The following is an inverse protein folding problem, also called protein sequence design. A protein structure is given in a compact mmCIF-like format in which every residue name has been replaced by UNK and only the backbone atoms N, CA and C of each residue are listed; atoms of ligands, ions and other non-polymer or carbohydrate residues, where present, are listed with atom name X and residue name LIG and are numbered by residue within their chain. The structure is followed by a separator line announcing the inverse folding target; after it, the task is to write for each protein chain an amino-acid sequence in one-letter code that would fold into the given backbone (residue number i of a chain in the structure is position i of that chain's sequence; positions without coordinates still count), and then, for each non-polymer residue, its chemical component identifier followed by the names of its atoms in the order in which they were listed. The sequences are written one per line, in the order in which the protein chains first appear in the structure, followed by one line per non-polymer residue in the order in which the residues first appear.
data_IF_875937213678
#
_entry.id   IF_875937213678
#
_cell.length_a   1.000
_cell.length_b   1.000
_cell.length_c   1.000
_cell.angle_alpha   90.00
_cell.angle_beta   90.00
_cell.angle_gamma   90.00
#
_symmetry.space_group_name_H-M   'P 1'
#
loop_
_entity.id
_entity.type
_entity.pdbx_description
1 polymer ?
#
# COMPACT_ATOMS: atom_id res chain seq x y z
N UNK A 1 8.95 25.56 -17.86
CA UNK A 1 9.24 24.62 -16.38
C UNK A 1 8.81 23.25 -16.70
N UNK A 2 9.49 22.32 -16.00
CA UNK A 2 8.86 21.12 -15.55
C UNK A 2 7.63 21.12 -14.50
N UNK A 3 7.07 19.78 -14.48
CA UNK A 3 6.05 19.51 -13.91
C UNK A 3 6.13 18.77 -12.83
N UNK A 4 6.23 18.82 -11.26
CA UNK A 4 6.24 18.40 -10.24
C UNK A 4 5.04 17.38 -9.99
N UNK A 5 5.70 15.87 -9.53
CA UNK A 5 4.56 14.78 -9.71
C UNK A 5 5.00 14.41 -8.34
N UNK A 6 3.91 13.75 -7.35
CA UNK A 6 3.82 13.26 -6.34
C UNK A 6 3.31 12.05 -6.46
N UNK A 7 4.16 10.84 -5.88
CA UNK A 7 3.86 10.04 -6.49
C UNK A 7 3.47 9.04 -5.05
N UNK A 8 2.86 8.26 -4.40
CA UNK A 8 2.65 7.20 -3.41
C UNK A 8 2.57 6.29 -3.63
N UNK A 9 3.43 5.59 -2.68
CA UNK A 9 3.66 4.26 -2.73
C UNK A 9 2.66 2.98 -1.88
N UNK A 10 2.60 1.91 -2.49
CA UNK A 10 1.17 1.11 -2.15
C UNK A 10 2.00 -0.12 -1.16
N UNK A 11 1.40 -0.52 -0.80
CA UNK A 11 1.32 -1.83 0.87
C UNK A 11 2.89 -2.79 -0.01
N UNK A 12 3.86 -2.81 0.91
CA UNK A 12 5.05 -3.35 0.73
C UNK A 12 5.91 -2.13 1.34
N UNK A 13 6.14 -1.05 1.28
CA UNK A 13 6.70 -0.15 0.91
C UNK A 13 7.22 0.60 2.80
N UNK A 14 6.29 -0.23 3.49
CA UNK A 14 5.95 0.28 4.93
C UNK A 14 7.66 -0.43 5.92
N UNK A 15 7.69 0.12 7.08
CA UNK A 15 9.04 -0.26 8.01
C UNK A 15 8.74 0.54 9.10
N UNK A 16 9.28 -0.20 10.01
CA UNK A 16 9.08 0.47 11.64
C UNK A 16 9.95 1.63 11.50
N UNK A 17 9.78 2.81 11.92
CA UNK A 17 10.18 3.99 11.67
C UNK A 17 9.94 5.23 10.87
N UNK A 18 8.77 4.88 9.73
CA UNK A 18 8.83 5.44 8.47
C UNK A 18 7.53 6.86 9.25
N UNK A 19 8.31 7.56 8.66
CA UNK A 19 7.38 9.01 9.06
C UNK A 19 7.65 9.74 10.57
N UNK A 20 8.60 8.94 11.28
CA UNK A 20 8.82 9.36 12.43
C UNK A 20 9.31 10.51 12.80
N UNK A 21 10.14 11.14 12.02
CA UNK A 21 11.03 12.58 11.85
C UNK A 21 10.17 13.57 12.09
N UNK A 22 8.89 13.23 11.02
CA UNK A 22 8.10 14.17 10.39
C UNK A 22 7.29 14.27 11.45
N UNK A 23 7.01 13.27 12.25
CA UNK A 23 5.87 13.38 13.86
C UNK A 23 6.80 13.90 14.78
N UNK A 24 8.04 13.85 15.07
CA UNK A 24 8.45 14.33 15.82
C UNK A 24 8.66 15.85 16.05
N UNK A 25 9.00 16.50 14.79
CA UNK A 25 9.62 17.57 14.51
C UNK A 25 8.67 18.67 13.87
N UNK A 26 7.54 18.42 13.04
CA UNK A 26 6.46 19.18 12.53
C UNK A 26 4.95 19.27 12.79
N UNK A 27 4.41 19.81 13.48
CA UNK A 27 3.49 19.89 14.46
C UNK A 27 2.22 19.46 13.37
N UNK A 28 2.36 20.07 11.90
CA UNK A 28 1.27 19.87 11.17
C UNK A 28 1.30 18.02 10.61
N UNK A 29 2.07 17.58 10.52
CA UNK A 29 2.27 16.25 10.07
C UNK A 29 2.12 15.45 11.50
N UNK A 30 2.36 15.55 12.61
CA UNK A 30 2.19 15.43 14.11
C UNK A 30 0.23 15.01 14.06
N UNK A 31 -0.16 16.11 13.53
CA UNK A 31 -1.42 16.59 13.69
C UNK A 31 -2.55 15.27 12.98
N UNK A 32 -1.58 15.18 11.32
CA UNK A 32 -2.25 14.32 10.71
C UNK A 32 -2.26 12.34 11.34
N UNK A 33 -1.24 11.98 11.25
CA UNK A 33 -1.13 10.61 12.70
C UNK A 33 -2.04 10.43 13.41
N UNK A 34 -1.92 11.47 14.49
CA UNK A 34 -3.19 11.96 15.49
C UNK A 34 -4.12 11.58 15.33
N UNK A 35 -4.76 12.58 14.18
CA UNK A 35 -5.88 12.35 13.30
C UNK A 35 -6.24 10.85 13.42
N UNK A 36 -5.44 10.52 12.44
CA UNK A 36 -5.41 8.53 11.82
C UNK A 36 -5.58 8.02 13.62
N UNK A 37 -5.26 8.30 14.79
CA UNK A 37 -5.33 7.56 15.31
C UNK A 37 -6.69 7.73 16.39
N UNK A 38 -7.02 8.51 16.02
CA UNK A 38 -8.14 8.72 17.02
C UNK A 38 -9.58 8.55 16.18
N UNK A 39 -9.21 8.80 15.03
CA UNK A 39 -10.74 8.44 14.14
C UNK A 39 -10.55 6.48 13.98
N UNK A 40 -9.31 6.12 14.22
CA UNK A 40 -9.62 4.60 13.55
C UNK A 40 -9.47 3.87 15.01
N UNK A 41 -9.28 4.14 16.07
CA UNK A 41 -9.07 3.63 17.74
C UNK A 41 -7.67 2.87 17.85
N UNK A 42 -6.56 3.22 17.09
CA UNK A 42 -5.45 2.20 16.79
C UNK A 42 -4.61 3.61 17.39
N UNK A 43 -3.06 2.69 17.92
CA UNK A 43 -1.76 3.90 18.53
C UNK A 43 -1.08 3.74 16.62
N UNK A 44 -1.34 4.26 15.98
CA UNK A 44 -0.61 4.58 15.00
C UNK A 44 0.67 4.93 15.55
N UNK A 45 1.05 5.91 16.19
CA UNK A 45 2.77 6.32 16.09
C UNK A 45 3.40 4.64 16.67
N UNK A 46 2.73 3.84 17.72
CA UNK A 46 3.18 3.07 18.00
C UNK A 46 3.20 1.65 17.36
N UNK A 47 2.11 1.61 15.97
CA UNK A 47 2.46 0.55 14.88
C UNK A 47 3.37 1.11 14.05
N UNK A 48 3.89 2.23 13.73
CA UNK A 48 4.65 2.63 12.69
C UNK A 48 5.93 2.60 13.09
N UNK A 49 6.56 3.42 14.76
CA UNK A 49 7.47 3.47 14.86
C UNK A 49 8.48 2.54 16.43
N UNK A 50 7.50 1.40 16.61
CA UNK A 50 7.90 0.56 17.72
C UNK A 50 8.14 -0.95 17.03
N UNK A 51 9.04 -1.50 17.45
CA UNK A 51 8.78 -3.36 16.79
C UNK A 51 7.58 -4.06 17.05
N UNK A 52 7.07 -4.58 16.17
CA UNK A 52 5.89 -5.20 16.24
C UNK A 52 5.58 -6.11 15.13
N UNK A 53 4.83 -6.83 15.24
CA UNK A 53 4.24 -8.31 14.43
C UNK A 53 2.84 -7.27 13.76
N UNK A 54 2.10 -6.29 13.89
CA UNK A 54 1.07 -5.99 13.06
C UNK A 54 1.29 -5.26 12.11
N UNK A 55 2.65 -4.62 12.20
CA UNK A 55 2.74 -3.70 10.80
C UNK A 55 2.53 -4.26 9.14
N UNK A 56 3.00 -5.59 9.50
CA UNK A 56 2.94 -6.53 7.98
C UNK A 56 1.63 -6.92 7.60
N UNK A 57 0.27 -6.78 8.73
CA UNK A 57 -1.36 -7.26 8.73
C UNK A 57 -1.52 -5.82 7.70
N UNK A 58 -2.33 -6.67 6.78
CA UNK A 58 -2.88 -5.76 5.71
C UNK A 58 -3.97 -4.60 6.56
N UNK A 59 -4.97 -5.28 7.46
CA UNK A 59 -5.15 -3.73 8.09
C UNK A 59 -4.97 -2.83 9.22
N UNK A 60 -3.57 -3.22 9.33
CA UNK A 60 -2.84 -2.40 9.74
C UNK A 60 -2.10 -1.61 8.99
N UNK A 61 -1.32 -2.32 8.11
CA UNK A 61 -0.37 -1.51 7.00
C UNK A 61 -1.14 -0.64 6.59
N UNK A 62 -2.47 -0.65 5.51
CA UNK A 62 -3.04 0.12 4.92
C UNK A 62 -2.96 1.48 5.39
N UNK A 63 -3.45 1.61 6.60
CA UNK A 63 -3.82 2.77 7.32
C UNK A 63 -2.63 3.48 8.09
N UNK A 64 -2.08 2.27 8.27
CA UNK A 64 -0.43 3.02 8.80
C UNK A 64 0.66 3.84 7.50
N UNK A 65 0.69 2.99 6.30
CA UNK A 65 1.39 3.98 5.27
C UNK A 65 0.37 5.36 4.93
N UNK A 66 -1.05 5.45 4.60
CA UNK A 66 -1.98 5.97 4.40
C UNK A 66 -2.02 7.38 5.41
N UNK A 67 -1.13 7.27 7.02
CA UNK A 67 -1.48 8.12 7.65
C UNK A 67 -0.11 9.09 7.72
N UNK A 68 0.94 7.76 7.30
CA UNK A 68 2.71 8.11 6.95
C UNK A 68 2.55 9.49 5.87
N UNK A 69 2.06 9.08 4.74
CA UNK A 69 1.77 9.35 3.57
C UNK A 69 1.28 11.01 3.45
N UNK A 70 0.36 10.65 4.06
CA UNK A 70 -0.56 12.14 4.58
C UNK A 70 0.16 13.30 5.21
N UNK A 71 0.78 12.76 5.95
CA UNK A 71 1.81 13.36 7.20
C UNK A 71 2.78 14.32 6.12
N UNK A 72 3.55 13.19 5.37
CA UNK A 72 4.84 13.41 4.73
C UNK A 72 4.16 14.84 3.72
N UNK A 73 2.88 14.11 3.13
CA UNK A 73 2.24 15.16 2.24
C UNK A 73 2.32 16.76 2.83
N UNK A 74 1.76 16.76 3.66
CA UNK A 74 1.15 18.19 4.71
C UNK A 74 2.45 18.24 4.87
N UNK A 75 3.16 18.32 5.12
CA UNK A 75 4.89 18.32 5.83
C UNK A 75 5.48 19.42 4.41
N UNK A 76 5.28 18.62 3.03
CA UNK A 76 5.58 19.49 2.06
C UNK A 76 5.09 20.62 1.64
N UNK A 77 3.87 20.57 1.82
CA UNK A 77 2.71 21.33 1.90
C UNK A 77 3.05 22.60 2.78
N UNK A 78 3.20 22.33 3.59
CA UNK A 78 3.71 23.59 5.00
C UNK A 78 5.07 24.52 4.11
N UNK A 79 5.82 23.97 3.44
CA UNK A 79 7.00 24.23 2.69
C UNK A 79 6.77 24.98 1.35
N UNK A 80 5.54 25.03 1.59
CA UNK A 80 5.08 25.80 0.24
C UNK A 80 5.32 25.01 -1.54
N UNK A 81 5.34 23.34 -1.53
CA UNK A 81 5.81 22.61 -2.57
C UNK A 81 4.49 22.20 -3.05
N UNK A 82 3.94 22.60 -3.98
CA UNK A 82 2.52 22.12 -4.30
C UNK A 82 2.60 21.06 -5.79
N UNK A 83 2.21 19.99 -5.94
CA UNK A 83 2.33 19.49 -6.90
C UNK A 83 1.38 19.90 -7.87
N UNK A 84 1.63 19.30 -9.40
CA UNK A 84 1.32 19.52 -10.66
C UNK A 84 0.16 18.40 -11.19
N UNK A 85 0.89 17.01 -10.88
CA UNK A 85 -0.01 15.98 -10.55
C UNK A 85 0.24 15.07 -9.29
N UNK A 86 -0.75 13.94 -8.87
CA UNK A 86 -0.50 13.24 -8.01
C UNK A 86 -0.97 11.86 -8.57
N UNK A 87 0.00 10.67 -8.29
CA UNK A 87 -0.21 9.56 -8.77
C UNK A 87 0.25 8.24 -7.67
N UNK A 88 -0.67 7.43 -7.77
CA UNK A 88 -0.59 6.54 -6.30
C UNK A 88 -0.86 5.21 -6.89
N UNK A 89 -0.18 4.29 -6.33
CA UNK A 89 -0.23 2.70 -6.55
C UNK A 89 -0.81 1.88 -5.72
N UNK A 90 -2.48 1.08 -6.01
CA UNK A 90 -3.07 0.94 -5.03
C UNK A 90 -3.32 1.60 -3.92
N UNK A 91 -2.84 1.24 -2.60
CA UNK A 91 -3.18 1.84 -1.62
C UNK A 91 -3.01 3.73 -1.41
N UNK A 92 -1.73 3.87 -2.20
CA UNK A 92 -1.34 5.08 -2.54
C UNK A 92 -2.38 5.91 -3.47
N UNK A 93 -2.66 5.49 -3.86
CA UNK A 93 -4.08 6.41 -5.27
C UNK A 93 -5.09 6.53 -3.91
N UNK A 94 -5.22 6.33 -2.78
CA UNK A 94 -6.60 7.13 -1.56
C UNK A 94 -5.49 8.62 -1.09
N UNK A 95 -4.34 8.45 -1.20
CA UNK A 95 -3.47 9.53 -0.68
C UNK A 95 -3.29 10.65 -1.73
N UNK A 96 -3.08 9.94 -3.16
CA UNK A 96 -3.49 10.88 -4.20
C UNK A 96 -4.47 11.46 -4.90
N UNK A 97 -5.38 11.10 -4.34
CA UNK A 97 -6.80 11.40 -4.70
C UNK A 97 -7.09 12.71 -3.36
N UNK A 98 -7.30 12.45 -2.04
CA UNK A 98 -6.72 12.88 -1.17
C UNK A 98 -5.80 14.54 -1.46
N UNK A 99 -4.62 14.59 -1.92
CA UNK A 99 -3.85 15.05 -1.97
C UNK A 99 -4.61 16.26 -3.56
N UNK A 100 -5.19 15.53 -4.27
CA UNK A 100 -5.67 16.27 -5.22
C UNK A 100 -6.95 16.82 -4.71
N UNK A 101 -7.86 17.30 -3.78
CA UNK A 101 -8.34 17.31 -3.48
C UNK A 101 -10.07 16.53 -3.65
N UNK A 102 -9.79 15.41 -4.18
CA UNK A 102 -10.61 14.65 -4.12
C UNK A 102 -11.49 14.20 -3.03
N UNK A 103 -10.63 14.07 -1.75
CA UNK A 103 -11.60 13.55 -0.70
C UNK A 103 -10.94 14.36 0.32
N UNK A 104 -11.62 14.40 1.30
CA UNK A 104 -10.68 14.76 2.87
C UNK A 104 -10.10 13.82 3.54
N UNK A 105 -8.80 14.18 3.99
CA UNK A 105 -7.73 13.58 4.82
C UNK A 105 -8.54 12.41 5.71
N UNK A 106 -9.59 12.99 6.47
CA UNK A 106 -10.37 12.23 7.29
C UNK A 106 -11.37 11.22 6.49
N UNK A 107 -11.76 11.39 5.31
CA UNK A 107 -12.91 10.36 4.61
C UNK A 107 -11.49 9.14 4.24
N UNK A 108 -9.89 9.67 4.01
CA UNK A 108 -9.18 8.98 3.20
C UNK A 108 -8.93 8.20 4.38
N UNK A 109 -8.96 8.78 5.87
CA UNK A 109 -8.50 7.41 6.86
C UNK A 109 -9.49 6.57 6.88
N UNK A 110 -10.80 7.02 7.17
CA UNK A 110 -12.04 5.89 7.19
C UNK A 110 -12.21 4.94 6.52
N UNK A 111 -11.90 5.50 4.98
CA UNK A 111 -12.11 4.47 3.75
C UNK A 111 -11.11 3.50 3.72
N UNK A 112 -9.14 3.95 4.00
CA UNK A 112 -8.56 2.89 3.86
C UNK A 112 -8.99 1.91 5.36
N UNK A 113 -9.08 2.67 6.24
CA UNK A 113 -9.08 1.37 7.11
C UNK A 113 -10.20 0.36 6.90
N UNK A 114 -11.11 0.48 6.55
CA UNK A 114 -12.46 -0.06 6.15
C UNK A 114 -11.65 -0.96 5.18
N UNK A 115 -10.95 -0.77 3.83
CA UNK A 115 -10.60 -1.29 3.04
C UNK A 115 -9.67 -2.16 3.63
N UNK A 116 -8.88 -1.96 4.39
CA UNK A 116 -7.58 -2.87 5.16
C UNK A 116 -8.71 -3.87 5.60
N UNK A 117 -9.12 -3.63 6.33
CA UNK A 117 -10.28 -4.59 7.14
C UNK A 117 -10.76 -5.54 5.65
N UNK A 118 -11.34 -5.55 5.31
CA UNK A 118 -12.22 -5.85 4.07
C UNK A 118 -11.02 -6.63 2.78
N UNK A 119 -10.02 -6.27 2.99
CA UNK A 119 -8.44 -6.71 2.55
C UNK A 119 -8.33 -8.27 2.91
N UNK A 120 -8.00 -7.69 4.53
CA UNK A 120 -7.59 -8.78 5.33
C UNK A 120 -8.86 -10.14 5.45
N UNK A 121 -9.64 -9.87 5.57
CA UNK A 121 -10.69 -10.60 6.29
C UNK A 121 -11.81 -11.35 4.35
N UNK A 122 -11.06 -11.03 3.46
CA UNK A 122 -11.44 -11.24 1.99
C UNK A 122 -11.21 -12.63 1.67
N UNK A 123 -10.26 -13.26 1.95
CA UNK A 123 -9.10 -14.76 2.06
C UNK A 123 -8.61 -15.14 3.66
N UNK A 124 -9.18 -15.88 3.77
CA UNK A 124 -9.14 -16.90 4.98
C UNK A 124 -6.86 -17.05 5.47
N UNK A 125 -6.27 -16.66 6.04
CA UNK A 125 -5.27 -17.04 6.47
C UNK A 125 -5.05 -18.70 6.09
N UNK A 126 -3.61 -18.14 5.23
CA UNK A 126 -3.28 -19.68 4.67
C UNK A 126 -3.76 -19.80 3.55
N UNK A 127 -4.94 -19.32 3.18
CA UNK A 127 -5.86 -20.26 1.94
C UNK A 127 -5.33 -19.79 0.31
N UNK A 128 -4.99 -17.98 0.45
CA UNK A 128 -4.20 -17.30 -0.50
C UNK A 128 -3.28 -16.57 -0.66
N UNK A 129 -2.49 -16.47 -1.57
CA UNK A 129 -0.98 -16.20 -1.49
C UNK A 129 -1.20 -15.10 -2.97
N UNK A 130 -0.16 -14.11 -2.94
CA UNK A 130 0.11 -13.39 -4.30
C UNK A 130 1.47 -13.27 -4.24
N UNK A 131 1.64 -13.15 -5.22
CA UNK A 131 3.30 -13.52 -6.16
C UNK A 131 3.40 -12.40 -7.15
N UNK A 132 4.56 -11.49 -7.62
CA UNK A 132 5.16 -10.27 -8.27
C UNK A 132 5.84 -11.10 -8.88
N UNK A 133 5.41 -12.01 -10.24
CA UNK A 133 6.34 -12.12 -11.60
C UNK A 133 7.06 -10.91 -12.22
N UNK A 134 8.13 -10.68 -12.15
CA UNK A 134 8.97 -9.75 -12.72
C UNK A 134 10.08 -10.48 -14.05
N UNK A 135 9.99 -9.18 -14.78
CA UNK A 135 10.50 -9.50 -16.09
C UNK A 135 10.07 -10.28 -17.26
N UNK A 136 8.56 -10.38 -16.69
CA UNK A 136 7.94 -11.49 -18.07
C UNK A 136 7.11 -11.04 -18.89
N UNK A 137 6.44 -10.55 -19.91
CA UNK A 137 5.71 -10.23 -20.83
C UNK A 137 4.24 -10.70 -20.04
N UNK A 138 3.46 -9.82 -20.32
CA UNK A 138 1.97 -10.45 -20.03
C UNK A 138 1.53 -11.80 -20.76
N UNK A 139 1.50 -11.39 -22.00
CA UNK A 139 0.93 -12.54 -22.82
C UNK A 139 1.40 -14.16 -22.75
N UNK A 140 3.10 -14.20 -22.09
CA UNK A 140 3.48 -15.28 -21.43
C UNK A 140 3.08 -15.70 -20.01
N UNK A 141 2.15 -15.19 -19.43
CA UNK A 141 2.02 -15.35 -18.04
C UNK A 141 0.39 -15.66 -18.66
N UNK A 142 -0.58 -14.94 -19.44
CA UNK A 142 -1.87 -15.56 -19.34
C UNK A 142 -1.54 -16.87 -20.09
N UNK A 143 -0.52 -17.15 -20.95
CA UNK A 143 -0.46 -18.35 -21.63
C UNK A 143 -0.39 -19.42 -20.52
N UNK A 144 0.50 -19.22 -19.67
CA UNK A 144 1.39 -20.22 -18.45
C UNK A 144 -0.39 -20.13 -17.52
N UNK A 145 -1.09 -19.22 -17.49
CA UNK A 145 -2.20 -19.24 -16.59
C UNK A 145 -3.43 -20.10 -17.35
N UNK A 146 -3.73 -19.94 -18.82
CA UNK A 146 -5.17 -20.42 -19.59
C UNK A 146 -5.39 -21.79 -19.05
N UNK A 147 -4.34 -22.92 -18.69
CA UNK A 147 -4.46 -24.84 -18.34
C UNK A 147 -4.42 -24.58 -16.98
N UNK A 148 -4.89 -23.44 -16.27
CA UNK A 148 -4.43 -23.46 -14.62
C UNK A 148 -5.69 -23.44 -14.45
N UNK A 149 -6.32 -23.73 -13.08
CA UNK A 149 -7.30 -23.84 -12.12
C UNK A 149 -6.73 -23.08 -10.73
N UNK A 150 -7.34 -22.35 -10.34
CA UNK A 150 -6.95 -21.57 -9.22
C UNK A 150 -5.96 -20.76 -8.84
N UNK A 151 -5.55 -19.26 -9.96
CA UNK A 151 -4.83 -19.13 -10.12
C UNK A 151 -4.76 -18.00 -11.48
N UNK A 152 -4.90 -16.43 -10.96
CA UNK A 152 -5.15 -15.73 -12.22
C UNK A 152 -4.65 -14.35 -11.59
N UNK A 153 -4.13 -13.26 -12.99
CA UNK A 153 -3.69 -12.48 -13.20
C UNK A 153 -4.26 -11.48 -11.70
N UNK A 154 -3.70 -10.43 -11.31
CA UNK A 154 -4.35 -9.97 -9.95
C UNK A 154 -4.22 -8.51 -10.38
N UNK A 155 -2.73 -8.27 -10.66
CA UNK A 155 -2.74 -6.74 -11.82
C UNK A 155 -1.85 -7.07 -12.57
N UNK A 156 -1.97 -5.95 -13.15
CA UNK A 156 -0.78 -5.38 -14.23
C UNK A 156 0.00 -4.02 -14.00
N UNK A 157 0.67 -4.06 -13.07
CA UNK A 157 1.44 -2.86 -12.56
C UNK A 157 2.26 -1.69 -13.50
N UNK A 158 2.92 -2.60 -14.18
CA UNK A 158 3.70 -1.88 -15.28
C UNK A 158 4.16 -3.16 -16.28
N UNK A 159 4.81 -2.94 -17.73
CA UNK A 159 5.72 -3.75 -18.37
C UNK A 159 6.42 -4.22 -16.88
N UNK A 160 6.88 -5.89 -17.81
CA UNK A 160 7.61 -6.55 -16.77
C UNK A 160 7.12 -6.77 -15.06
N UNK A 161 6.19 -6.08 -14.71
CA UNK A 161 5.61 -6.53 -13.21
C UNK A 161 4.26 -6.84 -13.43
N UNK A 162 3.82 -8.35 -12.92
CA UNK A 162 2.26 -8.34 -13.26
C UNK A 162 2.55 -9.21 -11.46
N UNK A 163 1.39 -8.98 -10.98
CA UNK A 163 0.93 -10.08 -9.72
C UNK A 163 0.08 -10.65 -10.10
N UNK A 164 0.04 -11.95 -9.81
CA UNK A 164 -0.34 -13.25 -10.28
C UNK A 164 -1.63 -13.81 -8.43
N UNK A 165 -2.40 -13.80 -8.23
CA UNK A 165 -3.33 -14.20 -6.70
C UNK A 165 -3.72 -15.57 -7.16
N UNK A 166 -3.97 -16.87 -6.25
CA UNK A 166 -4.63 -17.96 -6.17
C UNK A 166 -4.14 -18.56 -4.94
N UNK A 167 -4.91 -19.68 -4.60
CA UNK A 167 -4.26 -21.01 -3.86
C UNK A 167 -3.23 -21.20 -3.54
N UNK A 168 -2.57 -20.87 -2.37
CA UNK A 168 -1.20 -20.69 -1.74
C UNK A 168 -0.15 -21.85 -3.08
N UNK A 169 -0.76 -23.21 -2.57
CA UNK A 169 -0.23 -24.39 -3.18
C UNK A 169 -0.06 -24.31 -4.89
N UNK A 170 -1.61 -23.59 -5.39
CA UNK A 170 -1.01 -23.46 -6.42
C UNK A 170 -0.01 -22.44 -7.02
N UNK A 171 0.36 -21.59 -6.41
CA UNK A 171 1.27 -20.33 -6.38
C UNK A 171 2.72 -21.15 -6.20
N UNK A 172 2.90 -22.15 -5.38
CA UNK A 172 4.02 -22.61 -4.95
C UNK A 172 4.46 -23.20 -6.43
N UNK A 173 3.55 -24.48 -7.36
CA UNK A 173 3.19 -25.35 -8.31
C UNK A 173 4.38 -24.34 -9.40
N UNK A 174 3.61 -23.18 -9.49
CA UNK A 174 3.82 -22.20 -10.70
C UNK A 174 5.02 -21.77 -10.61
N UNK A 175 5.54 -21.26 -9.37
CA UNK A 175 6.90 -20.05 -9.04
C UNK A 175 7.96 -21.63 -9.03
N UNK A 176 7.84 -22.74 -8.83
CA UNK A 176 8.89 -23.14 -9.02
C UNK A 176 9.32 -23.57 -10.76
N UNK A 177 10.53 -23.50 -11.02
CA UNK A 177 12.03 -23.27 -10.43
C UNK A 177 12.04 -21.61 -10.23
N UNK A 178 11.78 -20.81 -11.15
CA UNK A 178 11.88 -19.39 -10.84
C UNK A 178 11.53 -18.75 -9.26
N UNK A 179 12.47 -18.32 -8.16
CA UNK A 179 12.15 -18.15 -6.98
C UNK A 179 11.30 -16.40 -7.13
N UNK A 180 9.64 -16.73 -7.20
CA UNK A 180 9.03 -15.18 -6.72
C UNK A 180 9.33 -15.13 -5.39
N UNK A 181 9.74 -13.66 -5.33
CA UNK A 181 9.81 -12.89 -3.96
C UNK A 181 7.62 -13.14 -3.36
N UNK A 182 8.02 -14.14 -2.76
CA UNK A 182 6.27 -14.16 -1.73
C UNK A 182 6.29 -12.58 -1.16
N UNK A 183 4.83 -12.29 -1.11
CA UNK A 183 4.45 -10.63 -0.46
C UNK A 183 3.25 -11.01 0.22
N UNK A 184 4.02 -11.13 1.63
CA UNK A 184 2.92 -11.57 2.60
C UNK A 184 2.27 -10.54 3.01
#
# INVERSE_FOLDING_TARGET
MGKRVFMFPGQGSQYIGMGKEFYDTMPNAKAVIDLASEQTGLDIPALCFEENDKLNITEYTQICMLAVEAAIYQAIIDKGITPDVTAGLSLGEYCAIASAGGMSTENAITTVRKRGILMQNAVPGGQGAMAAVLGLDAGKIEEVLADRSGVMIANYNCPGQIVITGEELSLIHISEPTRPRLIS
#
